data_IF_293159475072
#
_entry.id   IF_293159475072
#
_cell.length_a   1.000
_cell.length_b   1.000
_cell.length_c   1.000
_cell.angle_alpha   90.00
_cell.angle_beta   90.00
_cell.angle_gamma   90.00
#
_symmetry.space_group_name_H-M   'P 1'
#
loop_
_entity.id
_entity.type
_entity.pdbx_description
1 polymer ?
#
# COMPACT_ATOMS: atom_id res chain seq x y z
N UNK A 1 8.93 8.26 27.54
CA UNK A 1 7.90 9.28 26.74
C UNK A 1 7.94 9.90 25.68
N UNK A 2 7.76 9.00 24.69
CA UNK A 2 7.37 10.14 24.02
C UNK A 2 6.76 9.44 22.31
N UNK A 3 5.44 8.77 22.27
CA UNK A 3 4.29 9.59 21.91
C UNK A 3 4.06 10.15 20.65
N UNK A 4 5.42 9.79 19.79
CA UNK A 4 5.50 10.45 18.39
C UNK A 4 5.06 9.57 17.13
N UNK A 5 5.11 7.94 17.51
CA UNK A 5 4.84 6.84 16.51
C UNK A 5 3.52 7.41 16.54
N UNK A 6 2.61 6.93 17.62
CA UNK A 6 1.15 6.42 17.58
C UNK A 6 0.39 7.81 16.85
N UNK A 7 0.87 8.51 16.54
CA UNK A 7 0.17 10.03 16.06
C UNK A 7 0.38 10.02 14.67
N UNK A 8 1.73 9.60 13.87
CA UNK A 8 1.30 10.35 12.58
C UNK A 8 0.65 8.99 12.03
N UNK A 9 -0.16 7.69 12.09
CA UNK A 9 -0.64 7.18 11.48
C UNK A 9 -2.27 7.57 11.41
N UNK A 10 -2.41 8.29 13.08
CA UNK A 10 -3.89 8.99 12.99
C UNK A 10 -4.10 10.01 12.10
N UNK A 11 -2.95 11.20 11.86
CA UNK A 11 -3.08 12.51 11.27
C UNK A 11 -3.49 12.23 9.64
N UNK A 12 -3.17 11.30 9.18
CA UNK A 12 -2.89 10.86 7.48
C UNK A 12 -4.67 10.37 7.53
N UNK A 13 -5.08 9.83 8.61
CA UNK A 13 -6.24 9.10 8.40
C UNK A 13 -7.41 10.14 9.78
N UNK A 14 -7.52 11.12 9.10
CA UNK A 14 -8.59 12.22 10.21
C UNK A 14 -9.64 11.43 10.09
N UNK A 15 -9.75 11.53 11.53
CA UNK A 15 -11.24 10.65 11.89
C UNK A 15 -11.69 9.52 10.97
N UNK A 16 -11.20 8.41 10.63
CA UNK A 16 -11.77 7.23 10.23
C UNK A 16 -13.37 7.32 10.56
N UNK A 17 -14.35 7.40 9.40
CA UNK A 17 -15.43 6.95 9.75
C UNK A 17 -15.59 5.70 9.97
N UNK A 18 -16.00 5.58 11.26
CA UNK A 18 -16.54 3.65 11.55
C UNK A 18 -16.56 3.23 10.63
N UNK A 19 -15.55 2.65 10.05
CA UNK A 19 -15.88 1.86 8.69
C UNK A 19 -17.10 0.61 8.95
N UNK A 20 -18.22 1.38 8.86
CA UNK A 20 -19.09 0.93 8.62
C UNK A 20 -18.92 -0.79 8.71
N UNK A 21 -19.11 -0.51 9.96
CA UNK A 21 -19.14 -2.32 11.10
C UNK A 21 -20.66 -3.15 9.76
N UNK A 22 -20.53 -3.27 9.04
CA UNK A 22 -21.68 -4.00 8.59
C UNK A 22 -21.46 -4.99 9.67
N UNK A 23 -22.49 -5.36 10.04
CA UNK A 23 -22.91 -6.81 11.21
C UNK A 23 -22.56 -8.00 10.27
N UNK A 24 -22.18 -8.94 11.59
CA UNK A 24 -21.50 -10.14 10.50
C UNK A 24 -22.77 -10.93 9.68
N UNK A 25 -23.50 -10.25 10.72
CA UNK A 25 -24.77 -11.15 9.59
C UNK A 25 -25.10 -10.21 8.39
N UNK A 26 -24.70 -9.19 7.74
CA UNK A 26 -24.75 -8.79 6.73
C UNK A 26 -23.78 -8.74 5.93
N UNK A 27 -22.50 -9.59 6.35
CA UNK A 27 -21.61 -9.71 5.48
C UNK A 27 -21.40 -11.34 4.30
N UNK A 28 -21.34 -10.83 3.03
CA UNK A 28 -21.73 -12.01 2.06
C UNK A 28 -20.25 -12.45 2.48
N UNK A 29 -20.00 -13.53 1.38
CA UNK A 29 -18.99 -14.62 1.41
C UNK A 29 -17.83 -13.84 0.54
N UNK A 30 -17.41 -13.24 -0.09
CA UNK A 30 -17.11 -12.44 -0.63
C UNK A 30 -16.29 -10.86 0.37
N UNK A 31 -17.57 -10.07 0.98
CA UNK A 31 -16.83 -9.17 2.01
C UNK A 31 -16.36 -10.24 3.06
N UNK A 32 -16.75 -11.36 3.43
CA UNK A 32 -15.42 -12.07 4.78
C UNK A 32 -14.46 -12.56 4.10
N UNK A 33 -14.54 -12.13 2.61
CA UNK A 33 -12.85 -12.72 2.26
C UNK A 33 -12.32 -11.92 2.41
N UNK A 34 -12.56 -10.50 1.73
CA UNK A 34 -11.84 -9.35 1.85
C UNK A 34 -11.53 -8.93 2.91
N UNK A 35 -12.45 -9.17 3.95
CA UNK A 35 -11.60 -8.70 5.57
C UNK A 35 -10.92 -10.00 6.57
N UNK A 36 -10.23 -10.51 5.49
CA UNK A 36 -9.62 -11.75 6.07
C UNK A 36 -9.86 -12.15 7.16
N UNK A 37 -11.45 -13.06 6.68
CA UNK A 37 -12.22 -14.03 7.86
C UNK A 37 -12.34 -15.08 6.75
N UNK A 38 -12.41 -16.46 7.45
CA UNK A 38 -13.24 -17.76 6.86
C UNK A 38 -14.43 -17.57 6.40
N UNK A 39 -14.98 -18.79 5.88
CA UNK A 39 -16.54 -18.81 5.63
C UNK A 39 -17.12 -19.11 6.65
N UNK A 40 -16.47 -19.14 7.76
CA UNK A 40 -16.90 -19.32 9.19
C UNK A 40 -16.77 -18.28 10.18
N UNK A 41 -16.48 -16.96 9.56
CA UNK A 41 -16.18 -16.00 10.31
C UNK A 41 -14.91 -15.57 11.31
N UNK A 42 -14.21 -16.65 11.27
CA UNK A 42 -13.04 -16.79 12.01
C UNK A 42 -12.01 -16.03 11.21
N UNK A 43 -11.21 -14.75 11.66
CA UNK A 43 -10.31 -14.07 11.46
C UNK A 43 -9.31 -15.35 10.88
N UNK A 44 -8.74 -14.69 9.77
CA UNK A 44 -7.19 -15.74 9.28
C UNK A 44 -6.50 -15.08 10.04
N UNK A 45 -5.67 -15.33 11.07
CA UNK A 45 -4.25 -14.89 11.99
C UNK A 45 -3.49 -15.43 10.52
N UNK A 46 -2.81 -14.41 9.87
CA UNK A 46 -1.56 -14.34 9.49
C UNK A 46 -0.52 -14.48 10.28
N UNK A 47 0.08 -16.02 10.73
CA UNK A 47 1.15 -15.56 11.62
C UNK A 47 2.76 -15.16 10.98
N UNK A 48 2.29 -13.89 10.78
CA UNK A 48 3.40 -13.19 10.78
C UNK A 48 4.12 -12.80 11.78
N UNK A 49 5.41 -13.38 12.44
CA UNK A 49 6.41 -13.51 13.64
C UNK A 49 6.49 -12.10 13.65
N UNK A 50 5.47 -11.75 15.19
CA UNK A 50 5.55 -10.03 15.54
C UNK A 50 6.76 -9.54 16.06
N UNK A 51 7.43 -10.87 15.98
CA UNK A 51 9.03 -10.81 16.96
C UNK A 51 10.05 -10.41 16.11
N UNK A 52 10.26 -11.05 14.76
CA UNK A 52 11.09 -10.84 13.54
C UNK A 52 11.05 -9.18 12.78
N UNK A 53 11.68 -8.51 13.42
CA UNK A 53 12.10 -6.98 12.84
C UNK A 53 12.38 -7.11 11.39
N UNK A 54 11.72 -7.00 10.53
CA UNK A 54 12.37 -6.87 9.08
C UNK A 54 12.85 -5.52 8.96
N UNK A 55 13.94 -6.12 8.99
CA UNK A 55 15.71 -4.45 8.93
C UNK A 55 15.36 -3.72 7.49
N UNK A 56 15.04 -4.51 6.26
CA UNK A 56 14.95 -4.23 4.92
C UNK A 56 13.75 -2.91 5.28
N UNK A 57 12.34 -3.13 5.68
CA UNK A 57 11.16 -2.79 6.00
C UNK A 57 11.47 -1.60 6.58
N UNK A 58 12.19 -1.64 7.80
CA UNK A 58 12.12 -0.87 8.64
C UNK A 58 13.25 0.47 8.02
N UNK A 59 14.33 -0.15 7.03
CA UNK A 59 14.98 0.98 6.78
C UNK A 59 14.09 1.49 5.12
N UNK A 60 12.88 1.22 4.89
CA UNK A 60 12.53 1.81 3.73
C UNK A 60 11.80 2.60 4.91
N UNK A 61 10.92 2.19 5.23
CA UNK A 61 10.13 3.21 6.22
C UNK A 61 10.16 4.41 6.88
N UNK A 62 11.80 4.22 7.27
CA UNK A 62 12.71 5.31 7.67
C UNK A 62 13.15 6.25 6.62
N UNK A 63 12.54 5.90 4.76
CA UNK A 63 12.99 7.55 3.99
C UNK A 63 12.05 8.29 3.91
N UNK A 64 12.23 9.30 3.48
CA UNK A 64 10.65 10.74 2.84
C UNK A 64 10.23 9.85 2.35
N UNK A 65 8.93 10.16 2.57
CA UNK A 65 7.64 10.09 1.78
C UNK A 65 7.90 10.18 0.31
N UNK A 66 9.19 11.26 -0.25
CA UNK A 66 9.18 11.29 -1.40
C UNK A 66 10.15 10.49 -2.06
N UNK A 67 11.19 9.77 -0.93
CA UNK A 67 11.90 8.84 -1.67
C UNK A 67 11.70 7.20 -1.73
N UNK A 68 10.32 7.10 -1.23
CA UNK A 68 9.55 6.26 -1.09
C UNK A 68 8.69 5.96 -2.33
N UNK A 69 8.16 6.96 -2.53
CA UNK A 69 7.31 6.83 -3.60
C UNK A 69 8.29 7.09 -5.16
N UNK A 70 9.52 7.93 -5.28
CA UNK A 70 10.56 7.37 -6.03
C UNK A 70 10.87 5.76 -6.42
N UNK A 71 11.41 5.87 -5.15
CA UNK A 71 11.43 3.97 -5.23
C UNK A 71 9.85 3.26 -5.65
N UNK A 72 8.97 3.31 -5.11
CA UNK A 72 7.71 2.54 -5.29
C UNK A 72 7.60 2.59 -7.11
N UNK A 73 7.57 3.88 -7.83
CA UNK A 73 7.55 4.08 -8.82
C UNK A 73 8.75 3.90 -9.83
N UNK A 74 9.99 3.68 -9.47
CA UNK A 74 11.01 2.75 -10.59
C UNK A 74 10.84 1.35 -10.47
N UNK A 75 10.51 0.74 -9.25
CA UNK A 75 10.25 -0.37 -9.40
C UNK A 75 9.08 -0.49 -10.70
N UNK A 76 7.78 -0.08 -9.93
CA UNK A 76 6.76 -0.23 -11.28
C UNK A 76 7.04 -0.27 -12.76
N UNK A 77 8.33 0.76 -12.83
CA UNK A 77 8.74 0.83 -14.33
C UNK A 77 9.49 -0.47 -14.75
N UNK A 78 10.65 -1.24 -13.63
CA UNK A 78 11.20 -1.71 -14.20
C UNK A 78 11.24 -3.47 -14.22
N UNK A 79 10.00 -4.06 -13.29
CA UNK A 79 9.41 -5.19 -13.27
C UNK A 79 8.15 -5.14 -14.02
N UNK A 80 7.36 -4.24 -14.17
CA UNK A 80 6.24 -4.27 -14.86
C UNK A 80 5.80 -3.34 -16.24
N UNK A 81 7.05 -2.39 -16.45
CA UNK A 81 6.85 -1.62 -17.31
C UNK A 81 5.96 -0.70 -17.02
N UNK A 82 4.97 -0.09 -15.72
CA UNK A 82 4.28 0.41 -16.06
C UNK A 82 4.41 1.70 -15.15
N UNK A 83 4.67 3.20 -16.09
CA UNK A 83 4.60 4.54 -15.44
C UNK A 83 3.31 4.74 -14.64
N UNK A 84 3.43 5.09 -13.30
CA UNK A 84 2.45 5.44 -12.72
C UNK A 84 2.00 6.92 -13.16
N UNK A 85 2.76 7.67 -13.60
CA UNK A 85 2.01 9.37 -13.97
C UNK A 85 1.07 8.87 -15.03
N UNK A 86 1.75 7.83 -16.18
CA UNK A 86 0.84 8.03 -17.36
C UNK A 86 -0.58 7.08 -16.78
N UNK A 87 -0.39 6.15 -16.13
CA UNK A 87 -1.13 5.39 -15.47
C UNK A 87 -1.62 4.08 -16.56
N UNK A 88 -0.43 3.80 -17.32
CA UNK A 88 -0.14 3.08 -18.28
C UNK A 88 0.55 1.96 -18.20
N UNK A 89 0.69 0.58 -18.53
CA UNK A 89 1.62 -0.19 -19.02
C UNK A 89 1.73 -0.45 -20.16
N UNK A 90 3.11 -0.10 -20.38
CA UNK A 90 4.34 -0.72 -21.46
C UNK A 90 4.38 -2.00 -22.01
N UNK A 91 4.57 -1.89 -23.61
CA UNK A 91 4.96 -3.82 -24.08
C UNK A 91 6.07 -3.73 -23.69
N UNK A 92 6.94 -3.17 -23.71
CA UNK A 92 8.51 -3.37 -23.64
C UNK A 92 9.29 -2.31 -22.76
N UNK A 93 9.95 -2.95 -22.35
CA UNK A 93 10.91 -1.99 -21.47
C UNK A 93 11.72 -0.38 -21.57
N UNK A 94 11.37 -0.51 -22.89
CA UNK A 94 11.89 0.85 -23.62
C UNK A 94 10.96 1.91 -23.12
N UNK A 95 9.43 1.44 -22.90
CA UNK A 95 8.53 2.45 -22.72
C UNK A 95 8.12 3.49 -23.74
N UNK A 96 8.46 3.20 -24.77
CA UNK A 96 8.29 4.45 -26.36
C UNK A 96 7.01 5.02 -25.90
N UNK A 97 7.14 6.54 -26.11
CA UNK A 97 5.97 7.58 -25.84
C UNK A 97 5.67 7.88 -24.39
N UNK A 98 6.47 7.49 -23.46
CA UNK A 98 6.62 7.81 -22.20
C UNK A 98 7.59 9.57 -21.73
N UNK A 99 6.62 10.21 -21.49
CA UNK A 99 7.55 11.50 -21.38
C UNK A 99 8.80 11.83 -20.79
N UNK A 100 8.36 11.00 -19.27
CA UNK A 100 9.53 10.90 -18.15
C UNK A 100 9.65 9.78 -16.77
N UNK A 101 10.63 10.31 -16.42
CA UNK A 101 10.33 9.14 -15.09
C UNK A 101 9.40 10.30 -13.88
N UNK A 102 9.29 11.88 -13.81
CA UNK A 102 9.07 12.79 -12.97
C UNK A 102 7.44 12.70 -13.01
N UNK A 103 6.49 13.09 -12.30
CA UNK A 103 5.84 14.19 -12.45
C UNK A 103 5.61 15.40 -12.72
N UNK A 104 6.63 16.01 -13.10
CA UNK A 104 6.88 17.17 -13.98
C UNK A 104 7.14 16.61 -15.45
N UNK A 105 7.24 15.92 -15.81
CA UNK A 105 7.64 15.33 -17.36
C UNK A 105 6.15 15.24 -17.80
N UNK A 106 5.21 15.12 -16.89
CA UNK A 106 3.92 14.64 -17.56
C UNK A 106 2.69 15.58 -17.46
N UNK A 107 3.27 16.90 -17.30
CA UNK A 107 2.29 18.03 -17.25
C UNK A 107 1.75 18.35 -18.61
#
# INVERSE_FOLDING_TARGET
MSRVCTRLFADILGERPEAAVLADDELEADDRLALGRTAAGEVVEVEADEDEEDEELAAFEALSVQERLSRAVAYLREEYHYCFWCKFRYETAAMEGCPGLTEEDHD
#
